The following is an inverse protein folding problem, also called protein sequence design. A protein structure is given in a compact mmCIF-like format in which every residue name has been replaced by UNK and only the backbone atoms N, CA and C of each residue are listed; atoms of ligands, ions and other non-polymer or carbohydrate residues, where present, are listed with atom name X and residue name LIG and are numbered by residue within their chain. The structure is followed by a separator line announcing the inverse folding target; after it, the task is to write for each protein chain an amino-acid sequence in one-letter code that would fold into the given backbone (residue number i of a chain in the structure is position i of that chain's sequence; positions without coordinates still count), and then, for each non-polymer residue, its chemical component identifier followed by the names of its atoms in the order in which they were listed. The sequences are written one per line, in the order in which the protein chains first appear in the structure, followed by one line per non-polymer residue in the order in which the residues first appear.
data_IF_328496667226
#
_entry.id   IF_328496667226
#
_cell.length_a   1.000
_cell.length_b   1.000
_cell.length_c   1.000
_cell.angle_alpha   90.00
_cell.angle_beta   90.00
_cell.angle_gamma   90.00
#
_symmetry.space_group_name_H-M   'P 1'
#
loop_
_entity.id
_entity.type
_entity.pdbx_description
1 polymer ?
#
# COMPACT_ATOMS: atom_id res chain seq x y z
N UNK A 1 -6.24 19.52 7.63
CA UNK A 1 -4.71 19.48 8.07
C UNK A 1 -3.98 17.56 7.24
N UNK A 2 -3.25 18.02 6.26
CA UNK A 2 -3.08 16.81 6.10
C UNK A 2 -1.91 16.11 6.69
N UNK A 3 -1.29 14.49 6.46
CA UNK A 3 -0.32 13.90 6.79
C UNK A 3 0.66 14.20 5.86
N UNK A 4 2.02 13.78 6.23
CA UNK A 4 3.46 14.31 5.97
C UNK A 4 3.51 12.57 5.60
N UNK A 5 3.46 12.49 4.42
CA UNK A 5 4.15 11.25 3.88
C UNK A 5 5.35 11.04 3.02
N UNK A 6 6.08 9.84 3.45
CA UNK A 6 7.06 10.10 2.61
C UNK A 6 6.91 9.69 1.05
N UNK A 7 7.75 10.40 0.46
CA UNK A 7 7.29 10.50 -1.13
C UNK A 7 6.89 8.89 -1.96
N UNK A 8 7.93 7.56 -1.64
CA UNK A 8 7.46 6.68 -2.21
C UNK A 8 5.95 6.19 -1.64
N UNK A 9 5.73 6.55 -0.59
CA UNK A 9 4.51 5.76 0.19
C UNK A 9 3.33 7.16 -0.24
N UNK A 10 3.54 8.42 -0.19
CA UNK A 10 2.52 9.48 -0.91
C UNK A 10 1.97 9.00 -2.06
N UNK A 11 3.26 8.49 -3.25
CA UNK A 11 3.17 8.31 -4.19
C UNK A 11 1.67 6.92 -4.25
N UNK A 12 2.39 5.99 -3.80
CA UNK A 12 1.38 4.74 -3.23
C UNK A 12 -0.15 4.81 -3.36
N UNK A 13 -0.31 5.79 -2.30
CA UNK A 13 -1.54 6.21 -2.00
C UNK A 13 -2.27 6.94 -2.86
N UNK A 14 -1.76 8.02 -3.68
CA UNK A 14 -2.13 8.73 -4.28
C UNK A 14 -2.34 7.67 -5.99
N UNK A 15 -1.95 6.85 -6.06
CA UNK A 15 -1.87 6.23 -7.31
C UNK A 15 -3.22 4.94 -6.81
N UNK A 16 -2.90 4.32 -5.96
CA UNK A 16 -4.14 3.85 -5.17
C UNK A 16 -5.47 4.22 -5.23
N UNK A 17 -5.96 5.35 -4.93
CA UNK A 17 -6.82 6.26 -4.96
C UNK A 17 -7.37 6.42 -6.32
N UNK A 18 -6.19 6.65 -7.20
CA UNK A 18 -6.64 6.85 -8.53
C UNK A 18 -7.11 5.65 -9.60
N UNK A 19 -6.73 4.18 -9.07
CA UNK A 19 -7.07 2.90 -9.58
C UNK A 19 -6.05 2.90 -10.60
N UNK A 20 -4.99 3.52 -10.67
CA UNK A 20 -3.70 3.16 -11.43
C UNK A 20 -2.42 2.26 -11.33
N UNK A 21 -2.96 0.60 -11.41
CA UNK A 21 -2.45 -0.44 -10.89
C UNK A 21 -1.09 -0.37 -11.72
N UNK A 22 -0.68 0.04 -13.18
CA UNK A 22 -0.04 -0.19 -14.09
C UNK A 22 1.78 0.81 -13.22
N UNK A 23 1.12 1.93 -13.13
CA UNK A 23 1.71 3.18 -12.79
C UNK A 23 2.30 2.65 -11.30
N UNK A 24 1.34 2.17 -10.62
CA UNK A 24 1.69 1.81 -9.04
C UNK A 24 2.88 1.06 -8.72
N UNK A 25 3.49 -0.15 -9.73
CA UNK A 25 4.93 -0.32 -9.26
C UNK A 25 6.18 0.24 -9.67
N UNK A 26 6.31 1.66 -10.23
CA UNK A 26 7.32 2.85 -10.20
C UNK A 26 7.33 3.08 -8.66
N UNK A 27 6.17 2.69 -7.96
CA UNK A 27 6.80 3.31 -6.03
C UNK A 27 7.37 1.75 -5.68
N UNK A 28 8.05 0.61 -5.94
CA UNK A 28 8.19 -0.33 -6.12
C UNK A 28 10.02 -0.94 -6.25
N UNK A 29 10.57 -1.10 -5.67
CA UNK A 29 11.91 -1.45 -5.62
C UNK A 29 12.02 -2.52 -6.14
N UNK A 30 12.73 -3.36 -7.56
CA UNK A 30 12.31 -4.41 -8.21
C UNK A 30 12.44 -5.93 -7.89
N UNK A 31 13.27 -5.94 -6.75
CA UNK A 31 12.82 -6.87 -5.96
C UNK A 31 11.98 -6.90 -4.40
N UNK A 32 10.57 -6.12 -4.83
CA UNK A 32 10.21 -5.21 -3.62
C UNK A 32 9.04 -7.06 -3.05
N UNK A 33 8.70 -7.13 -2.04
CA UNK A 33 7.75 -8.01 -1.31
C UNK A 33 7.05 -7.61 -0.86
N UNK A 34 5.40 -8.00 -1.11
CA UNK A 34 4.50 -7.34 -0.38
C UNK A 34 3.49 -8.61 0.53
N UNK A 35 3.38 -8.22 1.29
CA UNK A 35 2.60 -9.37 2.28
C UNK A 35 0.69 -8.92 2.40
N UNK A 36 0.23 -9.63 2.27
CA UNK A 36 -1.22 -9.27 2.14
C UNK A 36 -2.15 -10.48 2.05
N UNK A 37 -3.31 -10.67 3.23
CA UNK A 37 -4.35 -11.48 3.90
C UNK A 37 -3.54 -12.85 3.34
N UNK A 38 -2.35 -12.81 4.02
CA UNK A 38 -1.60 -14.47 4.25
C UNK A 38 -0.97 -14.86 2.71
N UNK A 39 -1.29 -13.91 1.85
CA UNK A 39 -0.88 -13.86 0.62
C UNK A 39 1.12 -13.65 0.91
N UNK A 40 1.98 -14.09 -0.26
CA UNK A 40 3.20 -13.04 -0.34
C UNK A 40 3.65 -12.72 -2.17
N UNK A 41 3.69 -11.58 -2.46
CA UNK A 41 3.83 -11.21 -3.84
C UNK A 41 5.31 -10.56 -4.30
N UNK A 42 6.31 -11.62 -5.10
CA UNK A 42 7.70 -11.18 -4.80
C UNK A 42 7.82 -10.19 -6.48
N UNK A 43 8.59 -8.93 -6.19
CA UNK A 43 8.76 -8.52 -7.90
C UNK A 43 7.69 -7.89 -8.34
N UNK A 44 7.45 -6.96 -9.52
CA UNK A 44 6.87 -6.07 -9.78
C UNK A 44 5.70 -6.96 -10.59
N UNK A 45 6.33 -7.70 -11.27
CA UNK A 45 5.17 -8.41 -11.83
C UNK A 45 4.02 -9.08 -11.02
N UNK A 46 4.48 -9.66 -10.08
CA UNK A 46 3.30 -10.32 -8.98
C UNK A 46 2.66 -8.97 -8.50
N UNK A 47 3.55 -7.85 -7.95
CA UNK A 47 2.53 -6.92 -7.48
C UNK A 47 1.63 -6.32 -7.91
N UNK A 48 2.10 -5.71 -9.20
CA UNK A 48 1.26 -4.88 -10.25
C UNK A 48 0.13 -6.00 -10.79
N UNK A 49 -0.28 -7.21 -10.68
CA UNK A 49 -0.97 -8.31 -10.68
C UNK A 49 -1.84 -8.42 -9.63
N UNK A 50 -0.98 -8.42 -8.25
CA UNK A 50 -2.25 -8.07 -6.62
C UNK A 50 -2.86 -6.49 -6.92
N UNK A 51 -2.60 -6.18 -7.15
CA UNK A 51 -3.17 -4.39 -7.15
C UNK A 51 -3.95 -4.22 -7.81
N UNK A 52 -4.00 -5.14 -8.92
CA UNK A 52 -5.10 -5.14 -10.56
C UNK A 52 -5.90 -6.10 -9.95
N UNK A 53 -5.51 -6.85 -9.67
CA UNK A 53 -6.98 -7.94 -8.58
C UNK A 53 -8.04 -7.46 -7.96
N UNK A 54 -6.95 -6.73 -6.58
CA UNK A 54 -7.98 -6.24 -5.42
C UNK A 54 -8.55 -4.73 -5.94
N UNK A 55 -8.17 -4.19 -6.89
CA UNK A 55 -8.73 -2.72 -6.91
C UNK A 55 -9.80 -3.22 -7.64
N UNK A 56 -9.84 -4.09 -8.63
CA UNK A 56 -10.89 -4.71 -9.60
C UNK A 56 -11.89 -5.18 -8.87
N UNK A 57 -11.62 -6.19 -7.43
CA UNK A 57 -12.27 -6.79 -6.95
C UNK A 57 -13.11 -6.28 -5.70
N UNK A 58 -12.92 -4.63 -4.91
CA UNK A 58 -13.05 -4.61 -4.09
C UNK A 58 -13.03 -2.67 -4.34
N UNK A 59 -12.45 -2.06 -5.39
CA UNK A 59 -12.91 -1.31 -5.62
C UNK A 59 -12.47 0.32 -4.15
N UNK A 60 -11.26 0.01 -3.76
CA UNK A 60 -11.04 0.35 -2.67
C UNK A 60 -10.54 1.49 -2.77
N UNK A 61 -10.62 2.56 -1.40
CA UNK A 61 -9.36 3.69 -1.14
C UNK A 61 -9.19 3.92 -0.14
N UNK A 62 -7.83 4.24 -0.11
CA UNK A 62 -6.95 4.67 1.18
C UNK A 62 -7.06 6.15 1.46
N UNK A 63 -7.80 6.25 3.09
CA UNK A 63 -7.52 7.66 3.67
C UNK A 63 -6.16 7.24 5.11
N UNK A 64 -5.46 7.87 4.92
CA UNK A 64 -4.40 8.17 5.77
C UNK A 64 -5.15 8.98 7.18
N UNK A 65 -4.50 8.39 8.13
CA UNK A 65 -5.09 8.77 9.54
C UNK A 65 -3.62 9.04 9.78
N UNK A 66 -2.97 8.33 10.45
CA UNK A 66 -1.59 8.39 10.92
C UNK A 66 0.25 7.87 10.52
N UNK A 67 1.09 8.44 10.67
CA UNK A 67 2.30 7.80 10.11
C UNK A 67 3.09 7.67 11.25
N UNK A 68 3.79 6.98 11.37
CA UNK A 68 4.84 6.84 12.61
C UNK A 68 6.14 5.46 12.48
N UNK A 69 7.00 5.96 12.65
CA UNK A 69 8.37 5.27 12.51
C UNK A 69 8.77 4.04 13.45
N UNK A 70 8.25 2.71 12.99
CA UNK A 70 8.42 1.86 14.34
C UNK A 70 9.72 0.57 13.79
N UNK A 71 10.87 0.84 14.38
CA UNK A 71 11.65 -0.54 14.25
C UNK A 71 12.09 -0.98 12.66
N UNK A 72 12.63 0.66 12.09
CA UNK A 72 13.27 0.50 10.80
C UNK A 72 11.98 0.15 9.87
N UNK A 73 10.81 0.76 9.82
CA UNK A 73 9.24 0.41 9.16
C UNK A 73 8.63 1.33 9.45
N UNK A 74 8.22 2.43 8.74
CA UNK A 74 7.31 3.11 8.40
C UNK A 74 5.85 2.79 8.81
N UNK A 75 5.19 3.01 9.38
CA UNK A 75 3.67 2.67 9.52
C UNK A 75 2.68 3.75 9.22
N UNK A 76 2.14 3.43 8.32
CA UNK A 76 0.85 3.94 8.11
C UNK A 76 -0.41 3.35 8.30
N UNK A 77 -1.29 4.24 9.12
CA UNK A 77 -2.61 4.03 9.94
C UNK A 77 -3.58 4.60 8.76
N UNK A 78 -4.58 3.64 8.13
CA UNK A 78 -5.49 4.46 7.50
C UNK A 78 -6.95 3.51 6.83
N UNK A 79 -7.98 4.08 6.91
CA UNK A 79 -9.23 3.90 6.40
C UNK A 79 -8.95 3.18 5.34
N UNK A 80 -9.41 2.01 5.02
CA UNK A 80 -10.31 1.09 3.57
C UNK A 80 -11.74 1.40 3.87
N UNK A 81 -11.70 1.54 2.45
CA UNK A 81 -13.11 2.36 2.17
C UNK A 81 -13.15 1.08 0.42
N UNK A 82 -14.09 0.41 0.61
CA UNK A 82 -14.61 -0.49 -0.86
C UNK A 82 -15.54 -1.31 -0.87
N UNK A 83 -16.18 -1.85 -1.37
CA UNK A 83 -17.34 -2.81 -1.87
C UNK A 83 -16.59 -4.19 -1.05
N UNK A 84 -16.60 -4.25 0.36
CA UNK A 84 -16.41 -5.63 1.19
C UNK A 84 -16.73 -5.55 1.87
N UNK A 85 -17.14 -6.85 2.71
CA UNK A 85 -18.03 -6.86 4.14
C UNK A 85 -16.74 -6.33 5.19
N UNK A 86 -17.77 -5.43 6.07
CA UNK A 86 -16.85 -4.65 7.31
C UNK A 86 -16.26 -3.08 6.94
N UNK A 87 -16.61 -3.16 5.75
CA UNK A 87 -15.81 -1.75 4.91
C UNK A 87 -17.30 -0.39 5.42
N UNK A 88 -16.24 0.73 6.45
CA UNK A 88 -14.61 0.70 6.32
C UNK A 88 -14.17 0.03 7.33
N UNK A 89 -12.80 -0.12 7.25
CA UNK A 89 -11.55 -0.54 8.21
C UNK A 89 -10.65 0.51 8.12
N UNK A 90 -10.24 0.48 9.35
CA UNK A 90 -8.54 0.80 9.77
C UNK A 90 -7.73 -0.49 9.27
N UNK A 91 -6.68 0.02 8.71
CA UNK A 91 -5.66 -0.99 8.74
C UNK A 91 -4.39 -0.86 8.73
N UNK A 92 -3.21 -1.38 9.09
CA UNK A 92 -2.06 -1.04 8.82
C UNK A 92 -1.00 -1.25 7.97
N UNK A 93 -0.17 -0.46 7.10
CA UNK A 93 0.42 -0.80 6.15
C UNK A 93 2.07 -0.57 6.75
N UNK A 94 2.62 -1.53 7.28
CA UNK A 94 4.31 -1.32 7.63
C UNK A 94 5.01 -1.57 6.03
N UNK A 95 5.45 -0.28 5.79
CA UNK A 95 6.91 -0.02 4.62
C UNK A 95 8.25 -0.06 5.54
N UNK A 96 9.01 -0.84 4.47
CA UNK A 96 10.34 -0.54 4.39
C UNK A 96 11.12 0.36 3.25
N UNK A 97 11.24 1.05 3.09
CA UNK A 97 12.02 1.82 2.08
C UNK A 97 13.13 2.03 1.75
N UNK A 98 13.75 2.05 0.60
CA UNK A 98 15.21 2.16 0.02
C UNK A 98 15.59 2.55 -1.02
N UNK A 99 16.26 3.79 -1.18
CA UNK A 99 16.54 4.16 -1.88
C UNK A 99 15.36 5.06 -2.97
N UNK A 100 14.17 5.68 -2.22
CA UNK A 100 13.54 6.08 -2.81
C UNK A 100 12.24 4.96 -3.12
N UNK A 101 12.24 4.26 -2.95
CA UNK A 101 11.25 3.33 -3.27
C UNK A 101 10.72 2.02 -1.84
N UNK A 102 9.99 1.48 -2.29
CA UNK A 102 9.25 0.36 -1.41
C UNK A 102 9.80 -0.77 -1.69
N UNK A 103 10.45 -1.25 -0.58
CA UNK A 103 11.49 -2.41 -0.44
C UNK A 103 10.26 -3.53 -0.29
N UNK A 104 9.43 -3.17 0.74
CA UNK A 104 8.34 -4.31 1.14
C UNK A 104 7.19 -3.62 2.13
N UNK A 105 6.58 -3.98 1.75
CA UNK A 105 4.54 -3.66 2.62
C UNK A 105 4.05 -4.73 3.18
N UNK A 106 3.44 -4.64 4.03
CA UNK A 106 3.13 -5.70 5.19
C UNK A 106 1.67 -5.13 5.74
N UNK A 107 0.41 -5.77 5.30
CA UNK A 107 -0.96 -5.11 5.42
C UNK A 107 -1.14 -5.64 6.26
N UNK A 108 -1.93 -5.60 7.49
CA UNK A 108 -2.22 -5.91 8.67
C UNK A 108 -3.58 -5.21 9.08
N UNK A 109 -4.37 -6.16 9.18
CA UNK A 109 -5.97 -5.34 10.25
C UNK A 109 -5.75 -4.67 11.00
#
# INVERSE_FOLDING_TARGET
MSIQLPPPIALYVQLENAGDTETLSACFAPNAIVRDEGQTYEGLAAITAWKAETKKKYHHTVTPLDVAQQHGKTVLTATLTGDFPGSPVTVNFAFVLEAGKILSLEIHA
#
